data_IF_122638317142
#
_entry.id   IF_122638317142
#
_cell.length_a   1.000
_cell.length_b   1.000
_cell.length_c   1.000
_cell.angle_alpha   90.00
_cell.angle_beta   90.00
_cell.angle_gamma   90.00
#
_symmetry.space_group_name_H-M   'P 1'
#
loop_
_entity.id
_entity.type
_entity.pdbx_description
1 polymer ?
#
# COMPACT_ATOMS: atom_id res chain seq x y z
N UNK A 1 -14.50 -21.25 -6.10
CA UNK A 1 -13.71 -21.85 -4.73
C UNK A 1 -12.78 -20.63 -4.39
N UNK A 2 -12.12 -19.54 -4.92
CA UNK A 2 -11.46 -18.50 -3.93
C UNK A 2 -12.70 -17.66 -3.82
N UNK A 3 -13.94 -17.07 -4.24
CA UNK A 3 -14.64 -16.27 -3.88
C UNK A 3 -15.53 -16.62 -2.59
N UNK A 4 -15.88 -17.94 -2.31
CA UNK A 4 -16.30 -18.67 -1.45
C UNK A 4 -15.41 -18.58 0.00
N UNK A 5 -14.24 -18.44 -0.62
CA UNK A 5 -12.78 -18.90 1.15
C UNK A 5 -12.80 -17.48 1.19
N UNK A 6 -12.40 -16.63 0.26
CA UNK A 6 -12.37 -14.99 0.43
C UNK A 6 -13.17 -14.51 1.20
N UNK A 7 -14.91 -14.77 1.34
CA UNK A 7 -15.90 -13.95 2.08
C UNK A 7 -16.01 -15.17 3.02
N UNK A 8 -15.06 -16.19 3.04
CA UNK A 8 -15.43 -16.73 4.82
C UNK A 8 -14.56 -16.32 5.64
N UNK A 9 -13.34 -16.02 5.31
CA UNK A 9 -12.36 -15.22 5.79
C UNK A 9 -12.20 -13.62 6.03
N UNK A 10 -12.90 -13.02 5.12
CA UNK A 10 -13.24 -11.66 5.31
C UNK A 10 -14.42 -11.09 6.20
N UNK A 11 -15.70 -12.06 6.03
CA UNK A 11 -16.52 -11.87 6.91
C UNK A 11 -16.51 -11.34 8.54
N UNK A 12 -15.98 -12.13 9.00
CA UNK A 12 -15.81 -12.56 10.24
C UNK A 12 -14.38 -12.71 11.01
N UNK A 13 -14.09 -12.92 12.15
CA UNK A 13 -12.98 -13.31 12.90
C UNK A 13 -13.10 -14.55 13.18
N UNK A 14 -12.14 -15.69 12.88
CA UNK A 14 -12.61 -16.92 13.72
C UNK A 14 -13.22 -17.17 14.13
N UNK A 15 -13.73 -16.55 15.65
CA UNK A 15 -14.61 -16.89 16.90
C UNK A 15 -16.01 -16.51 16.50
N UNK A 16 -15.99 -15.82 15.49
CA UNK A 16 -17.50 -15.13 15.38
C UNK A 16 -18.35 -16.14 14.38
N UNK A 17 -20.07 -16.14 14.67
CA UNK A 17 -20.78 -16.40 13.45
C UNK A 17 -20.88 -16.14 12.18
N UNK A 18 -20.90 -16.95 11.08
CA UNK A 18 -20.75 -16.48 9.96
C UNK A 18 -22.45 -16.82 9.48
N UNK A 19 -22.99 -15.57 9.03
CA UNK A 19 -24.51 -15.75 8.13
C UNK A 19 -23.91 -15.97 6.64
N UNK A 20 -24.68 -16.45 5.62
CA UNK A 20 -24.36 -16.67 4.42
C UNK A 20 -25.17 -14.76 4.19
N UNK A 21 -24.43 -14.07 3.15
CA UNK A 21 -24.80 -13.51 2.18
C UNK A 21 -24.28 -13.23 1.37
N UNK A 22 -25.47 -13.12 0.25
CA UNK A 22 -24.99 -13.41 -1.25
C UNK A 22 -24.50 -12.00 -1.79
N UNK A 23 -24.61 -10.66 -0.59
CA UNK A 23 -24.12 -9.14 -1.45
C UNK A 23 -22.69 -9.10 -1.10
N UNK A 24 -22.42 -9.55 0.20
CA UNK A 24 -20.77 -9.52 0.33
C UNK A 24 -20.08 -10.91 -0.04
N UNK A 25 -20.56 -11.86 -0.58
CA UNK A 25 -20.23 -13.04 -1.41
C UNK A 25 -19.72 -12.39 -3.03
N UNK A 26 -21.23 -11.13 -3.32
CA UNK A 26 -20.62 -10.59 -4.48
C UNK A 26 -19.69 -9.69 -4.64
N UNK A 27 -19.68 -9.11 -3.28
CA UNK A 27 -18.41 -7.95 -3.13
C UNK A 27 -16.69 -8.58 -3.09
N UNK A 28 -16.61 -10.12 -2.53
CA UNK A 28 -15.82 -10.50 -2.94
C UNK A 28 -15.13 -11.38 -3.89
N UNK A 29 -16.60 -11.38 -4.89
CA UNK A 29 -16.08 -11.74 -6.24
C UNK A 29 -15.06 -10.39 -7.00
N UNK A 30 -15.82 -9.27 -6.96
CA UNK A 30 -15.64 -8.20 -7.58
C UNK A 30 -14.09 -7.60 -7.26
N UNK A 31 -13.71 -8.17 -5.38
CA UNK A 31 -12.47 -7.70 -5.71
C UNK A 31 -11.65 -8.76 -6.18
N UNK A 32 -12.00 -10.00 -6.33
CA UNK A 32 -10.44 -10.36 -6.91
C UNK A 32 -11.03 -10.52 -8.55
N UNK A 33 -11.82 -10.39 -9.19
CA UNK A 33 -12.06 -9.53 -10.23
C UNK A 33 -10.90 -8.44 -10.79
N UNK A 34 -10.93 -7.49 -9.69
CA UNK A 34 -9.91 -6.30 -9.71
C UNK A 34 -8.62 -6.61 -9.48
N UNK A 35 -8.06 -7.76 -8.68
CA UNK A 35 -6.86 -8.22 -9.07
C UNK A 35 -6.76 -9.17 -9.77
N UNK A 36 -7.24 -9.53 -10.22
CA UNK A 36 -7.31 -10.31 -11.69
C UNK A 36 -6.86 -9.15 -12.81
N UNK A 37 -7.82 -8.00 -12.99
CA UNK A 37 -7.65 -6.64 -14.15
C UNK A 37 -5.96 -6.11 -13.88
N UNK A 38 -5.94 -6.01 -13.01
CA UNK A 38 -4.42 -5.38 -12.28
C UNK A 38 -3.38 -6.13 -12.81
N UNK A 39 -3.49 -7.81 -12.17
CA UNK A 39 -2.51 -8.49 -12.98
C UNK A 39 -2.65 -8.65 -14.43
N UNK A 40 -3.67 -8.76 -15.16
CA UNK A 40 -3.95 -8.17 -16.40
C UNK A 40 -2.74 -7.14 -16.92
N UNK A 41 -3.22 -6.37 -16.41
CA UNK A 41 -3.14 -4.59 -16.80
C UNK A 41 -0.67 -5.04 -16.46
N UNK A 42 -0.74 -5.07 -15.00
CA UNK A 42 0.65 -5.59 -15.76
C UNK A 42 1.75 -6.62 -16.25
N UNK A 43 0.87 -7.32 -16.55
CA UNK A 43 1.44 -7.92 -17.82
C UNK A 43 2.03 -8.06 -18.92
N UNK A 44 1.57 -6.52 -19.14
CA UNK A 44 1.98 -5.57 -20.50
C UNK A 44 3.42 -5.19 -20.24
N UNK A 45 3.71 -4.91 -19.01
CA UNK A 45 5.22 -4.53 -18.62
C UNK A 45 6.20 -5.92 -19.21
N UNK A 46 7.12 -5.36 -19.83
CA UNK A 46 8.18 -6.26 -20.25
C UNK A 46 9.07 -6.75 -19.01
N UNK A 47 9.14 -7.65 -19.01
CA UNK A 47 10.22 -8.36 -17.98
C UNK A 47 9.63 -7.72 -16.41
N UNK A 48 8.57 -7.29 -16.22
CA UNK A 48 7.74 -7.65 -14.64
C UNK A 48 8.35 -8.02 -13.65
N UNK A 49 8.49 -9.38 -13.68
CA UNK A 49 9.03 -10.84 -13.03
C UNK A 49 10.24 -9.88 -12.35
N UNK A 50 11.10 -10.08 -13.22
CA UNK A 50 12.71 -9.35 -12.79
C UNK A 50 12.54 -7.76 -11.51
N UNK A 51 11.79 -7.34 -12.26
CA UNK A 51 11.53 -5.93 -11.89
C UNK A 51 11.34 -5.63 -10.24
N UNK A 52 10.30 -6.48 -9.69
CA UNK A 52 10.01 -6.89 -8.34
C UNK A 52 11.10 -7.20 -7.27
N UNK A 53 12.71 -7.45 -7.86
CA UNK A 53 13.56 -7.75 -6.94
C UNK A 53 14.56 -6.65 -7.28
N UNK A 54 13.70 -5.87 -7.93
CA UNK A 54 14.93 -4.12 -8.22
C UNK A 54 14.35 -3.05 -6.97
N UNK A 55 13.26 -3.06 -6.14
CA UNK A 55 12.80 -2.26 -6.28
C UNK A 55 13.72 -1.55 -4.76
N UNK A 56 13.80 -3.13 -4.02
CA UNK A 56 14.90 -3.18 -2.86
C UNK A 56 16.37 -2.53 -2.87
N UNK A 57 16.82 -2.68 -4.26
CA UNK A 57 18.46 -2.38 -4.86
C UNK A 57 18.12 -1.37 -5.65
N UNK A 58 17.11 -0.69 -5.65
CA UNK A 58 17.01 0.30 -6.98
C UNK A 58 18.09 1.31 -7.15
N UNK A 59 19.05 1.88 -6.21
CA UNK A 59 19.70 2.47 -6.16
C UNK A 59 20.73 2.42 -6.69
N UNK A 60 21.32 0.68 -6.35
CA UNK A 60 22.42 -0.20 -6.77
C UNK A 60 22.32 -0.49 -8.08
N UNK A 61 20.88 -0.32 -8.31
CA UNK A 61 20.50 -0.81 -10.26
C UNK A 61 20.46 0.44 -10.69
N UNK A 62 20.76 1.76 -10.06
CA UNK A 62 20.74 2.65 -11.22
C UNK A 62 19.46 3.19 -11.65
N UNK A 63 18.32 2.64 -10.56
CA UNK A 63 16.70 3.22 -10.88
C UNK A 63 16.92 4.45 -9.88
N UNK A 64 15.56 5.32 -10.76
CA UNK A 64 15.36 6.07 -9.45
C UNK A 64 14.05 5.79 -9.27
N UNK A 65 13.45 5.66 -7.79
CA UNK A 65 12.71 5.90 -7.23
C UNK A 65 11.62 7.03 -7.31
N UNK A 66 11.01 7.54 -7.94
CA UNK A 66 10.43 8.83 -7.56
C UNK A 66 9.17 9.04 -6.42
N UNK A 67 9.13 10.28 -6.20
CA UNK A 67 8.07 10.26 -5.30
C UNK A 67 6.73 9.81 -5.15
N UNK A 68 6.46 9.48 -6.25
CA UNK A 68 4.94 8.52 -6.48
C UNK A 68 5.05 6.88 -6.42
N UNK A 69 6.52 6.16 -6.45
CA UNK A 69 7.03 4.77 -6.30
C UNK A 69 7.42 4.67 -4.82
N UNK A 70 7.81 5.86 -4.57
CA UNK A 70 8.64 5.88 -2.31
C UNK A 70 6.76 5.80 -1.78
N UNK A 71 5.70 6.76 -2.28
CA UNK A 71 4.81 6.75 -1.40
C UNK A 71 4.15 5.50 -1.27
N UNK A 72 4.04 4.83 -2.86
CA UNK A 72 3.21 3.70 -2.89
C UNK A 72 4.14 1.98 -1.96
N UNK A 73 5.58 2.32 -2.04
CA UNK A 73 5.92 1.48 -1.42
C UNK A 73 6.00 1.50 0.14
N UNK A 74 6.08 2.76 0.89
CA UNK A 74 5.37 3.51 2.36
C UNK A 74 4.37 2.45 2.52
N UNK A 75 3.32 2.56 1.77
CA UNK A 75 2.33 2.55 1.94
C UNK A 75 1.63 0.35 2.06
N UNK A 76 2.47 0.29 1.15
CA UNK A 76 2.45 -1.29 0.75
C UNK A 76 3.21 -2.04 2.05
N UNK A 77 4.42 -1.33 2.48
CA UNK A 77 5.19 -1.97 3.16
C UNK A 77 4.88 -1.90 4.73
N UNK A 78 3.90 -0.24 5.14
CA UNK A 78 3.33 -0.25 5.93
C UNK A 78 1.91 -1.56 6.17
N UNK A 79 1.29 -1.52 5.36
CA UNK A 79 -0.09 -2.42 5.41
C UNK A 79 1.07 -3.89 5.77
N UNK A 80 1.80 -3.93 4.80
CA UNK A 80 2.26 -5.58 5.23
C UNK A 80 2.77 -5.26 6.37
N UNK A 81 3.14 -4.99 7.51
CA UNK A 81 3.75 -4.99 8.15
C UNK A 81 2.23 -5.16 9.33
N UNK A 82 1.56 -4.70 9.17
CA UNK A 82 0.04 -4.88 9.98
C UNK A 82 -0.55 -6.35 9.79
N UNK A 83 -0.55 -6.09 8.19
CA UNK A 83 -0.93 -7.91 7.74
C UNK A 83 0.08 -9.29 8.71
N UNK A 84 1.39 -8.98 8.79
CA UNK A 84 2.35 -10.00 9.39
C UNK A 84 1.71 -9.65 10.62
N UNK A 85 1.45 -8.67 11.76
CA UNK A 85 0.67 -8.89 13.28
C UNK A 85 -0.42 -9.94 13.26
N UNK A 86 -1.61 -9.23 11.99
CA UNK A 86 -2.83 -10.04 11.80
C UNK A 86 -2.76 -11.60 11.96
N UNK A 87 -2.10 -12.01 10.77
CA UNK A 87 -1.89 -12.98 10.48
C UNK A 87 -1.21 -14.40 11.53
N UNK A 88 -0.27 -13.62 12.24
CA UNK A 88 0.34 -14.56 14.05
C UNK A 88 -1.29 -14.21 14.87
N UNK A 89 -1.97 -13.93 15.04
CA UNK A 89 -3.02 -13.17 15.57
C UNK A 89 -4.68 -14.01 14.92
N UNK A 90 -4.36 -14.78 14.18
CA UNK A 90 -5.21 -15.28 13.25
C UNK A 90 -6.35 -14.54 12.76
N UNK A 91 -6.40 -13.07 12.25
CA UNK A 91 -7.40 -12.13 12.24
C UNK A 91 -7.56 -11.98 10.94
N UNK A 92 -7.98 -13.07 10.23
CA UNK A 92 -7.76 -13.15 8.85
C UNK A 92 -8.98 -11.96 7.67
N UNK A 93 -9.68 -11.44 8.59
CA UNK A 93 -10.51 -10.43 7.92
C UNK A 93 -9.95 -9.35 7.86
N UNK A 94 -9.24 -8.80 8.59
CA UNK A 94 -7.98 -7.93 8.82
C UNK A 94 -6.85 -7.77 7.95
N UNK A 95 -6.36 -9.16 7.32
CA UNK A 95 -5.49 -9.66 6.28
C UNK A 95 -6.24 -9.24 5.39
N UNK A 96 -7.34 -9.41 4.54
CA UNK A 96 -8.18 -9.23 3.96
C UNK A 96 -8.41 -7.98 3.81
N UNK A 97 -8.51 -7.29 4.55
CA UNK A 97 -8.53 -5.52 4.86
C UNK A 97 -7.73 -5.17 4.09
N UNK A 98 -6.35 -5.44 4.68
CA UNK A 98 -4.89 -5.09 4.15
C UNK A 98 -4.64 -5.45 3.14
N UNK A 99 -5.12 -6.30 2.37
CA UNK A 99 -5.05 -7.34 0.94
C UNK A 99 -5.86 -6.04 -0.02
N UNK A 100 -7.25 -5.42 0.54
CA UNK A 100 -7.38 -4.22 0.06
C UNK A 100 -7.43 -3.19 -0.48
N UNK A 101 -7.26 -3.08 1.14
CA UNK A 101 -5.72 -1.47 0.80
C UNK A 101 -4.55 -1.79 0.02
N UNK A 102 -3.74 -2.88 -0.21
CA UNK A 102 -2.74 -2.62 -0.97
C UNK A 102 -3.34 -2.86 -2.21
N UNK A 103 -4.30 -3.46 -3.09
CA UNK A 103 -5.46 -3.24 -4.45
C UNK A 103 -5.02 -1.82 -4.76
N UNK A 104 -5.44 -1.36 -3.40
CA UNK A 104 -6.44 0.29 -3.67
C UNK A 104 -5.11 1.44 -3.94
N UNK A 105 -3.83 1.03 -3.45
CA UNK A 105 -2.83 1.57 -3.24
C UNK A 105 -2.20 1.71 -4.84
N UNK A 106 -2.03 0.46 -4.92
CA UNK A 106 -1.69 -0.13 -6.44
C UNK A 106 -2.89 0.46 -7.73
N UNK A 107 -3.93 0.58 -7.28
CA UNK A 107 -4.75 1.00 -8.95
C UNK A 107 -4.96 2.59 -8.43
N UNK A 108 -4.12 3.18 -7.69
CA UNK A 108 -4.00 4.76 -7.49
C UNK A 108 -2.73 5.23 -8.04
N UNK A 109 -1.67 4.29 -7.84
CA UNK A 109 -0.69 5.02 -8.43
C UNK A 109 -0.78 5.73 -9.98
N UNK A 110 0.46 6.98 -10.01
CA UNK A 110 0.29 7.35 -11.00
C UNK A 110 1.54 7.63 -11.08
N UNK A 111 2.28 7.79 -12.05
CA UNK A 111 3.90 7.40 -12.58
C UNK A 111 3.84 8.60 -12.89
N UNK A 112 5.25 9.19 -12.33
CA UNK A 112 5.64 10.47 -12.22
C UNK A 112 7.13 10.58 -13.40
N UNK A 113 7.11 9.53 -14.24
CA UNK A 113 7.98 9.08 -15.21
C UNK A 113 9.45 8.75 -14.62
N UNK A 114 9.60 8.19 -13.44
CA UNK A 114 10.92 7.60 -12.91
C UNK A 114 11.02 6.12 -13.49
N UNK A 115 12.31 5.94 -14.03
CA UNK A 115 12.22 4.26 -14.19
C UNK A 115 12.67 3.55 -13.40
N UNK A 116 12.02 3.87 -12.03
CA UNK A 116 11.88 2.62 -11.12
C UNK A 116 10.27 2.28 -10.74
N UNK A 117 9.33 2.99 -11.51
CA UNK A 117 7.77 2.61 -11.20
C UNK A 117 7.23 1.22 -11.32
N UNK A 118 7.77 1.07 -12.62
CA UNK A 118 7.83 -0.73 -12.60
C UNK A 118 8.14 -1.50 -11.34
N UNK A 119 8.92 -1.30 -10.81
CA UNK A 119 9.80 -2.19 -9.69
C UNK A 119 8.80 -1.85 -8.77
N UNK A 120 8.58 -0.58 -8.43
CA UNK A 120 7.63 -0.57 -7.12
C UNK A 120 6.19 -1.17 -7.74
N UNK A 121 5.28 -1.36 -8.77
CA UNK A 121 4.43 -2.08 -8.87
C UNK A 121 4.48 -3.19 -8.97
N UNK A 122 5.44 -3.92 -9.27
CA UNK A 122 6.05 -5.20 -9.35
C UNK A 122 6.28 -5.96 -8.18
N UNK A 123 6.93 -5.08 -7.34
CA UNK A 123 7.19 -5.30 -6.08
C UNK A 123 5.86 -5.63 -5.13
N UNK A 124 5.01 -4.70 -5.18
CA UNK A 124 3.99 -4.65 -4.69
C UNK A 124 2.61 -5.10 -4.69
N UNK A 125 2.97 -5.55 -5.84
CA UNK A 125 1.84 -6.96 -6.75
C UNK A 125 2.27 -8.53 -6.23
N UNK A 126 3.49 -8.58 -6.15
CA UNK A 126 4.25 -9.75 -5.87
C UNK A 126 3.72 -9.74 -4.14
N UNK A 127 3.59 -8.78 -3.61
CA UNK A 127 3.75 -8.76 -1.93
C UNK A 127 2.25 -9.13 -1.90
N UNK A 128 1.33 -8.82 -2.78
CA UNK A 128 -0.07 -8.77 -2.90
C UNK A 128 -0.18 -9.92 -3.06
N UNK A 129 0.27 -10.58 -3.99
CA UNK A 129 -0.36 -12.27 -4.11
C UNK A 129 -0.18 -13.39 -3.46
N UNK A 130 1.44 -13.23 -2.71
CA UNK A 130 1.85 -13.68 -1.62
C UNK A 130 1.28 -13.60 -0.41
N UNK A 131 0.31 -12.44 -0.05
CA UNK A 131 -0.47 -11.73 1.47
C UNK A 131 -1.77 -12.72 1.08
N UNK A 132 -2.40 -12.71 -0.12
CA UNK A 132 -3.28 -13.57 -0.43
C UNK A 132 -3.85 -14.90 -0.74
N UNK A 133 -2.31 -15.47 -1.20
CA UNK A 133 -2.61 -16.94 -1.20
C UNK A 133 -2.34 -17.93 -0.28
N UNK A 134 -3.15 -17.61 0.73
CA UNK A 134 -3.39 -18.54 1.76
C UNK A 134 -4.85 -18.83 1.99
N UNK A 135 -5.47 -17.35 1.31
CA UNK A 135 -6.76 -17.00 1.19
C UNK A 135 -7.56 -17.87 -0.07
N UNK A 136 -6.79 -17.01 -1.21
CA UNK A 136 -7.68 -17.27 -2.83
C UNK A 136 -6.21 -17.84 -3.74
N UNK A 137 -5.89 -19.18 -3.50
CA UNK A 137 -4.40 -19.80 -3.76
C UNK A 137 -4.72 -20.09 -5.55
N UNK A 138 -6.09 -20.32 -6.40
CA UNK A 138 -5.62 -20.56 -7.58
C UNK A 138 -5.47 -19.25 -8.10
N UNK A 139 -6.55 -18.23 -8.19
CA UNK A 139 -6.22 -17.49 -8.31
C UNK A 139 -4.91 -16.54 -8.61
N UNK A 140 -4.09 -16.10 -7.32
CA UNK A 140 -2.90 -16.18 -6.68
C UNK A 140 -1.67 -16.58 -7.61
N UNK A 141 -2.03 -18.16 -7.31
CA UNK A 141 -1.00 -19.35 -8.14
C UNK A 141 -1.02 -18.78 -9.87
N UNK A 142 -2.43 -18.59 -10.35
CA UNK A 142 -2.62 -18.28 -11.42
C UNK A 142 -2.06 -17.13 -12.21
N UNK A 143 -1.91 -16.06 -11.25
CA UNK A 143 -1.23 -14.80 -11.46
C UNK A 143 0.12 -14.88 -11.54
N UNK A 144 0.51 -15.58 -10.56
CA UNK A 144 2.10 -15.75 -10.08
C UNK A 144 2.67 -16.43 -11.76
N UNK A 145 1.78 -17.23 -12.05
CA UNK A 145 2.80 -18.13 -12.96
C UNK A 145 2.86 -16.93 -14.26
N UNK A 146 1.74 -16.59 -14.46
CA UNK A 146 1.18 -15.34 -15.66
C UNK A 146 2.09 -14.78 -15.94
N UNK A 147 2.42 -13.90 -14.72
CA UNK A 147 3.76 -12.77 -14.93
C UNK A 147 5.11 -12.96 -14.38
N UNK A 148 5.13 -14.24 -14.79
CA UNK A 148 6.89 -14.63 -14.47
C UNK A 148 7.21 -14.62 -13.11
N UNK A 149 6.77 -14.75 -12.25
CA UNK A 149 7.43 -14.56 -10.49
C UNK A 149 7.91 -15.79 -10.36
N UNK A 150 7.50 -16.79 -10.76
CA UNK A 150 7.86 -18.56 -10.44
C UNK A 150 9.25 -18.25 -11.10
N UNK A 151 9.69 -18.06 -11.90
CA UNK A 151 10.97 -18.02 -12.69
C UNK A 151 11.67 -17.05 -12.11
N UNK A 152 11.70 -16.45 -11.31
CA UNK A 152 12.63 -15.36 -10.18
C UNK A 152 12.75 -15.53 -8.84
N UNK A 153 11.30 -15.99 -8.19
CA UNK A 153 11.14 -16.49 -7.05
C UNK A 153 10.59 -17.84 -6.46
N UNK A 154 10.48 -18.63 -7.57
CA UNK A 154 9.82 -20.28 -7.56
C UNK A 154 8.57 -20.31 -7.59
N UNK A 155 8.23 -21.79 -6.84
CA UNK A 155 6.36 -21.51 -6.85
C UNK A 155 6.26 -20.89 -5.88
N UNK A 156 4.74 -20.05 -6.30
CA UNK A 156 4.37 -19.18 -4.79
C UNK A 156 4.15 -20.40 -3.93
N UNK A 157 4.13 -21.60 -3.91
CA UNK A 157 3.82 -22.61 -2.27
C UNK A 157 5.12 -21.85 -1.83
N UNK A 158 6.50 -22.16 -2.40
CA UNK A 158 7.63 -22.13 -1.64
C UNK A 158 8.08 -20.76 -1.77
N UNK A 159 8.04 -19.98 -2.67
CA UNK A 159 8.57 -18.41 -2.34
C UNK A 159 8.60 -18.02 -0.99
N UNK A 160 9.58 -17.00 -0.76
CA UNK A 160 9.50 -16.67 0.71
C UNK A 160 8.42 -15.76 1.31
N UNK A 161 7.94 -15.46 2.34
CA UNK A 161 6.86 -14.72 2.93
C UNK A 161 7.72 -13.66 2.60
N UNK A 162 6.32 -12.25 2.05
CA UNK A 162 7.45 -10.89 2.04
C UNK A 162 7.88 -10.50 3.05
N UNK A 163 8.90 -9.32 3.30
CA UNK A 163 9.51 -9.28 4.75
C UNK A 163 9.16 -7.61 3.86
N UNK A 164 8.63 -6.91 5.33
CA UNK A 164 8.98 -5.28 5.71
C UNK A 164 10.24 -4.84 4.89
N UNK A 165 10.47 -3.93 3.80
CA UNK A 165 11.44 -3.39 3.99
C UNK A 165 11.31 -1.91 4.94
N UNK A 166 12.54 -1.50 5.77
CA UNK A 166 12.61 -0.84 6.43
C UNK A 166 12.76 0.73 5.82
N UNK A 167 13.83 0.54 4.83
CA UNK A 167 13.97 1.89 3.92
C UNK A 167 12.32 2.47 3.46
N UNK A 168 11.65 0.98 2.89
CA UNK A 168 10.16 2.15 2.41
C UNK A 168 9.43 2.58 3.34
N UNK A 169 9.62 2.28 4.79
CA UNK A 169 8.89 2.91 6.06
C UNK A 169 9.64 4.30 5.90
N UNK A 170 10.75 4.71 5.66
CA UNK A 170 11.41 6.21 6.07
C UNK A 170 10.68 6.76 4.96
N UNK A 171 10.13 8.22 5.49
CA UNK A 171 9.08 9.43 4.82
C UNK A 171 10.28 10.22 4.53
N UNK A 172 10.41 11.10 3.43
CA UNK A 172 11.27 12.22 3.65
C UNK A 172 10.92 13.06 3.70
N UNK A 173 9.38 13.47 3.54
CA UNK A 173 8.36 13.97 4.11
C UNK A 173 7.31 13.48 4.80
N UNK A 174 7.22 14.80 5.94
CA UNK A 174 5.18 14.29 6.50
C UNK A 174 4.44 15.64 6.47
N UNK A 175 3.19 15.17 6.09
CA UNK A 175 2.16 15.47 6.28
C UNK A 175 1.51 15.74 7.38
N UNK A 176 1.71 17.17 7.87
CA UNK A 176 1.12 17.54 9.31
C UNK A 176 -0.58 18.46 8.90
N UNK A 177 -1.08 18.25 9.44
CA UNK A 177 -2.79 18.44 9.53
C UNK A 177 -3.20 19.99 10.09
N UNK A 178 -3.30 20.90 9.39
CA UNK A 178 -2.77 22.54 9.98
C UNK A 178 -4.56 23.11 10.54
N UNK A 179 -4.84 22.81 11.55
CA UNK A 179 -6.12 23.34 12.23
C UNK A 179 -5.94 24.93 12.73
N UNK A 180 -6.96 25.60 12.63
CA UNK A 180 -7.42 26.82 13.02
C UNK A 180 -8.38 26.89 13.74
N UNK A 181 -8.52 27.17 15.34
CA UNK A 181 -9.37 27.09 16.18
C UNK A 181 -9.87 25.92 16.08
N UNK A 182 -9.26 24.74 16.03
CA UNK A 182 -9.91 23.42 16.15
C UNK A 182 -10.20 22.72 14.99
N UNK A 183 -10.27 23.68 13.73
CA UNK A 183 -11.35 23.50 12.71
C UNK A 183 -9.67 22.89 11.27
N UNK A 184 -10.27 22.00 10.85
CA UNK A 184 -9.06 21.63 9.73
C UNK A 184 -9.39 22.72 8.54
N UNK A 185 -8.00 23.18 8.25
CA UNK A 185 -8.18 24.12 6.85
C UNK A 185 -7.40 24.11 5.90
N UNK A 186 -6.39 22.78 6.28
CA UNK A 186 -5.27 22.29 5.12
C UNK A 186 -4.34 21.60 5.58
N UNK A 187 -3.34 21.03 4.71
CA UNK A 187 -2.03 20.32 4.97
C UNK A 187 -1.00 21.06 4.45
N UNK A 188 -0.09 20.49 5.04
CA UNK A 188 1.68 20.94 4.87
C UNK A 188 2.63 20.19 4.94
N UNK A 189 3.59 20.27 4.06
CA UNK A 189 4.63 19.08 3.87
C UNK A 189 5.52 19.94 4.34
N UNK A 190 5.93 18.84 5.63
CA UNK A 190 7.68 19.05 6.11
C UNK A 190 8.23 18.26 6.05
N UNK A 191 9.98 17.98 6.03
CA UNK A 191 11.13 17.33 5.94
C UNK A 191 10.76 16.02 7.25
N UNK A 192 10.49 15.12 7.21
CA UNK A 192 10.44 14.63 8.36
C UNK A 192 11.21 14.60 9.44
N UNK A 193 12.57 15.17 9.40
CA UNK A 193 13.41 15.41 10.31
C UNK A 193 13.01 17.51 10.87
N UNK A 194 12.30 17.73 10.24
CA UNK A 194 12.21 19.53 10.54
C UNK A 194 11.63 20.00 12.15
N UNK A 195 12.43 20.53 12.48
CA UNK A 195 12.43 20.88 13.80
C UNK A 195 11.34 21.76 14.04
N UNK A 196 10.30 21.82 14.89
CA UNK A 196 9.39 23.34 15.47
C UNK A 196 9.23 24.21 14.73
N UNK A 197 10.62 25.13 14.72
CA UNK A 197 10.85 26.61 13.90
C UNK A 197 9.92 26.20 12.04
N UNK A 198 10.70 25.16 11.70
CA UNK A 198 10.83 24.97 10.44
C UNK A 198 9.26 24.48 10.30
N UNK A 199 8.67 23.81 10.95
CA UNK A 199 7.38 23.56 11.32
C UNK A 199 6.31 24.54 11.34
N UNK A 200 6.78 25.47 11.98
CA UNK A 200 5.83 26.25 12.13
C UNK A 200 5.85 27.68 11.24
N UNK A 201 7.23 27.81 10.41
CA UNK A 201 7.07 28.53 9.11
C UNK A 201 7.01 27.73 7.58
N UNK A 202 6.73 26.92 7.56
CA UNK A 202 5.51 25.98 6.44
C UNK A 202 4.42 25.80 7.06
N UNK A 203 3.89 26.28 8.14
CA UNK A 203 2.76 26.48 8.66
C UNK A 203 2.52 27.65 8.18
N UNK A 204 3.17 28.60 8.45
CA UNK A 204 2.63 30.00 8.53
C UNK A 204 2.50 30.71 6.89
N UNK A 205 3.49 29.75 6.15
CA UNK A 205 3.84 30.03 4.68
C UNK A 205 2.74 29.65 3.60
N UNK A 206 1.49 28.79 3.97
CA UNK A 206 0.76 27.50 3.45
C UNK A 206 -0.66 28.75 3.25
N UNK A 207 -0.89 28.40 2.11
CA UNK A 207 -2.56 29.05 1.63
C UNK A 207 -3.37 29.28 2.51
N UNK A 208 -3.49 28.04 4.23
CA UNK A 208 -4.49 28.18 4.22
C UNK A 208 -4.67 28.85 5.88
N UNK A 209 -3.11 29.69 5.90
CA UNK A 209 -2.60 30.58 6.89
C UNK A 209 -3.09 32.35 6.21
N UNK A 210 -2.31 31.74 5.21
CA UNK A 210 -2.17 33.29 4.09
C UNK A 210 -3.83 33.70 3.98
N UNK A 211 -4.85 33.07 3.77
CA UNK A 211 -6.06 33.61 3.91
C UNK A 211 -6.68 33.65 4.94
N UNK A 212 -5.80 33.41 6.19
CA UNK A 212 -6.78 34.19 7.62
C UNK A 212 -5.78 35.05 8.58
N UNK A 213 -4.84 35.66 7.18
CA UNK A 213 -3.94 36.96 7.75
C UNK A 213 -4.06 38.13 8.98
N UNK A 214 -5.32 38.27 8.77
CA UNK A 214 -6.49 39.46 9.61
C UNK A 214 -7.09 38.99 11.05
N UNK A 215 -6.19 38.00 11.82
CA UNK A 215 -6.76 37.81 13.09
C UNK A 215 -5.04 37.14 13.98
N UNK A 216 -4.73 38.09 14.89
CA UNK A 216 -3.79 37.40 16.10
C UNK A 216 -3.72 36.01 16.37
N UNK A 217 -2.78 35.57 16.24
CA UNK A 217 -1.94 34.20 16.93
C UNK A 217 -2.65 34.08 17.97
N UNK A 218 -3.60 33.59 18.83
CA UNK A 218 -3.58 33.48 20.37
C UNK A 218 -3.33 32.45 20.68
N UNK A 219 -2.59 31.40 19.99
CA UNK A 219 -1.73 29.93 20.87
C UNK A 219 -1.03 29.58 19.89
N UNK A 220 0.27 28.90 20.58
CA UNK A 220 1.34 28.05 19.90
C UNK A 220 0.87 26.88 19.09
N UNK A 221 1.34 26.75 17.66
CA UNK A 221 1.21 25.89 16.71
C UNK A 221 1.50 24.54 17.72
N UNK A 222 0.64 23.42 18.17
CA UNK A 222 0.87 22.46 19.05
C UNK A 222 1.05 21.13 17.96
N UNK A 223 2.23 20.69 17.86
CA UNK A 223 2.65 19.39 16.88
C UNK A 223 2.19 17.76 17.44
#
# INVERSE_FOLDING_TARGET
PDTARLYTMFTAPPEATLEWNDAAVEGSYRFLRRVWGFGVKLNTIENIAACALLARTAEQNGLQLGKSAKALRHEIHSVLGQVDYDYQRLQYNTVVSGAMKMLNALEAFKSDGANGDNAALAEGFSILLRVLYPVTPHLTHQLWQQLGFATVQGDLLDAPWPRVDEQALVQDEVELMLQINGKLRGKVLVPAGADQKAIEQAALASEAFVKHENKPLLSSVVA
#
